data_IF_187032923390
#
_entry.id   IF_187032923390
#
_cell.length_a   1.000
_cell.length_b   1.000
_cell.length_c   1.000
_cell.angle_alpha   90.00
_cell.angle_beta   90.00
_cell.angle_gamma   90.00
#
_symmetry.space_group_name_H-M   'P 1'
#
loop_
_entity.id
_entity.type
_entity.pdbx_description
1 polymer ?
#
# COMPACT_ATOMS: atom_id res chain seq x y z
N UNK A 1 -6.62 -2.37 21.45
CA UNK A 1 -5.50 -2.24 20.59
C UNK A 1 -5.56 -2.32 19.39
N UNK A 2 -5.00 -1.29 18.15
CA UNK A 2 -4.76 -1.02 17.26
C UNK A 2 -4.54 -2.62 16.52
N UNK A 3 -4.96 -2.95 15.51
CA UNK A 3 -4.55 -4.33 14.62
C UNK A 3 -3.23 -3.55 13.23
N UNK A 4 -1.96 -4.42 13.16
CA UNK A 4 -1.22 -3.95 12.44
C UNK A 4 -1.50 -4.64 10.89
N UNK A 5 -1.57 -3.72 9.82
CA UNK A 5 -1.75 -3.70 8.79
C UNK A 5 -0.52 -3.78 7.89
N UNK A 6 -0.10 -5.06 7.28
CA UNK A 6 1.22 -4.83 6.48
C UNK A 6 0.67 -4.95 5.24
N UNK A 7 1.44 -3.87 4.41
CA UNK A 7 1.08 -3.32 3.23
C UNK A 7 2.49 -3.89 2.26
N UNK A 8 2.61 -3.83 1.06
CA UNK A 8 3.60 -4.00 -0.14
C UNK A 8 2.32 -3.47 -1.33
N UNK A 9 3.40 -2.38 -1.36
CA UNK A 9 2.92 -1.12 -2.26
C UNK A 9 3.96 -1.12 -3.99
N UNK A 10 3.09 -1.54 -5.03
CA UNK A 10 3.95 -1.66 -6.05
C UNK A 10 3.63 -0.40 -7.29
N UNK A 11 4.57 0.68 -7.41
CA UNK A 11 4.17 1.99 -8.10
C UNK A 11 5.15 1.69 -9.49
N UNK A 12 4.18 1.70 -10.74
CA UNK A 12 5.00 2.09 -12.01
C UNK A 12 4.73 3.51 -12.35
N UNK A 13 5.85 4.07 -12.42
CA UNK A 13 6.30 5.64 -12.43
C UNK A 13 6.23 5.83 -13.80
N UNK A 14 5.71 7.12 -14.31
CA UNK A 14 5.60 7.22 -16.02
C UNK A 14 6.98 6.80 -16.93
N UNK A 15 7.90 7.08 -15.88
CA UNK A 15 9.08 6.98 -16.47
C UNK A 15 10.58 6.66 -15.13
N UNK A 16 11.57 6.55 -15.52
CA UNK A 16 12.41 6.45 -14.27
C UNK A 16 13.11 7.70 -13.72
N UNK A 17 13.17 8.74 -14.11
CA UNK A 17 13.06 9.56 -13.60
C UNK A 17 12.36 10.18 -12.67
N UNK A 18 10.94 9.92 -13.26
CA UNK A 18 9.60 9.97 -12.24
C UNK A 18 9.61 9.30 -10.59
N UNK A 19 10.31 7.97 -10.81
CA UNK A 19 10.25 7.11 -10.08
C UNK A 19 11.47 6.78 -9.19
N UNK A 20 12.38 8.20 -9.66
CA UNK A 20 13.51 8.23 -9.08
C UNK A 20 13.54 9.76 -8.14
N UNK A 21 12.38 10.24 -8.54
CA UNK A 21 12.04 11.57 -7.68
C UNK A 21 11.42 11.08 -6.59
N UNK A 22 10.31 10.32 -6.81
CA UNK A 22 9.44 10.03 -5.96
C UNK A 22 10.20 9.11 -4.45
N UNK A 23 11.24 8.55 -4.86
CA UNK A 23 12.20 7.31 -4.59
C UNK A 23 12.80 8.38 -3.62
N UNK A 24 13.43 9.64 -3.93
CA UNK A 24 14.69 10.31 -3.32
C UNK A 24 13.32 11.32 -2.28
N UNK A 25 12.30 11.36 -2.59
CA UNK A 25 11.11 12.49 -2.29
C UNK A 25 11.13 11.29 -0.93
N UNK A 26 10.84 10.05 -1.07
CA UNK A 26 10.49 9.35 0.32
C UNK A 26 11.64 8.92 0.95
N UNK A 27 12.55 8.65 0.58
CA UNK A 27 13.89 8.53 1.45
C UNK A 27 13.81 9.45 2.49
N UNK A 28 14.44 10.78 2.50
CA UNK A 28 14.03 11.91 2.91
C UNK A 28 12.98 12.08 3.59
N UNK A 29 11.97 11.54 3.21
CA UNK A 29 10.31 11.82 4.69
C UNK A 29 10.87 10.85 5.68
N UNK A 30 11.32 9.53 5.43
CA UNK A 30 12.30 8.42 6.20
C UNK A 30 13.02 9.14 7.09
N UNK A 31 13.59 9.94 6.22
CA UNK A 31 15.24 10.00 7.28
C UNK A 31 14.31 10.94 8.44
N UNK A 32 13.94 11.85 7.64
CA UNK A 32 12.81 13.03 8.54
C UNK A 32 12.30 12.38 9.94
N UNK A 33 11.66 11.08 9.19
CA UNK A 33 10.80 10.41 10.42
C UNK A 33 11.27 9.49 11.17
N UNK A 34 12.72 9.09 10.59
CA UNK A 34 13.89 8.15 11.88
C UNK A 34 14.27 9.09 12.48
N UNK A 35 14.83 10.30 12.64
CA UNK A 35 15.38 11.09 13.63
C UNK A 35 14.30 11.74 14.96
N UNK A 36 12.96 11.11 14.58
CA UNK A 36 12.12 11.55 15.35
C UNK A 36 11.38 10.14 15.85
N UNK A 37 11.89 9.49 15.63
CA UNK A 37 11.18 8.02 15.97
C UNK A 37 9.91 8.08 15.81
N UNK A 38 9.19 8.37 14.35
CA UNK A 38 8.03 8.09 14.35
C UNK A 38 8.09 7.72 12.93
N UNK A 39 6.71 7.28 11.96
CA UNK A 39 6.42 6.60 11.13
C UNK A 39 6.59 7.61 9.35
N UNK A 40 6.43 7.33 8.38
CA UNK A 40 6.41 7.86 7.58
C UNK A 40 4.88 8.36 7.05
N UNK A 41 4.90 9.80 7.05
CA UNK A 41 3.50 10.52 6.74
C UNK A 41 3.01 10.35 5.17
N UNK A 42 1.84 9.48 4.82
CA UNK A 42 1.41 9.46 3.84
C UNK A 42 -0.10 9.74 3.17
N UNK A 43 0.62 11.53 3.79
CA UNK A 43 -0.74 11.96 2.95
C UNK A 43 -2.17 11.51 3.07
N UNK A 44 -2.64 10.95 4.61
CA UNK A 44 -3.84 10.67 5.12
C UNK A 44 -4.23 11.31 6.48
N UNK A 45 -4.25 12.24 6.65
CA UNK A 45 -5.31 12.73 8.40
C UNK A 45 -3.28 11.94 9.38
N UNK A 46 -3.53 11.64 10.29
CA UNK A 46 -2.64 10.84 11.25
C UNK A 46 -2.50 9.48 10.85
N UNK A 47 -2.37 9.18 9.12
CA UNK A 47 -1.92 8.13 9.08
C UNK A 47 -0.17 8.10 8.56
N UNK A 48 0.15 6.72 9.27
CA UNK A 48 1.72 6.46 9.03
C UNK A 48 2.33 5.52 8.62
N UNK A 49 3.29 5.03 7.81
CA UNK A 49 3.96 3.80 7.50
C UNK A 49 5.38 3.07 8.47
N UNK A 50 4.87 2.04 9.61
CA UNK A 50 6.22 2.32 10.19
C UNK A 50 7.11 0.92 9.63
N UNK A 51 8.08 0.81 9.78
CA UNK A 51 9.51 0.20 9.53
C UNK A 51 9.11 0.17 7.66
N UNK A 52 9.07 1.66 7.29
CA UNK A 52 9.14 1.52 6.08
C UNK A 52 10.60 0.90 5.03
N UNK A 53 10.34 0.54 4.02
CA UNK A 53 11.21 0.22 2.94
C UNK A 53 10.87 0.20 1.55
N UNK A 54 11.97 0.92 0.87
CA UNK A 54 11.76 1.36 -0.19
C UNK A 54 12.86 0.62 -1.10
N UNK A 55 12.20 -0.08 -2.45
CA UNK A 55 13.27 -0.13 -3.34
C UNK A 55 12.76 -0.22 -4.77
N UNK A 56 13.58 0.85 -5.56
CA UNK A 56 13.55 1.67 -7.17
C UNK A 56 14.92 0.59 -8.05
N UNK A 57 13.97 0.27 -8.95
CA UNK A 57 14.31 -0.39 -10.38
C UNK A 57 13.91 0.11 -11.36
N UNK A 58 14.36 0.76 -11.73
CA UNK A 58 14.32 2.03 -13.38
C UNK A 58 12.74 2.28 -12.89
N UNK A 59 11.69 1.91 -13.65
CA UNK A 59 10.05 2.53 -13.24
C UNK A 59 9.45 2.38 -12.24
N UNK A 60 9.95 1.04 -11.77
CA UNK A 60 9.42 0.67 -10.57
C UNK A 60 9.70 1.22 -9.27
N UNK A 61 8.98 1.17 -8.21
CA UNK A 61 9.19 1.34 -6.93
C UNK A 61 8.36 0.48 -6.24
N UNK A 62 9.22 -0.06 -5.32
CA UNK A 62 8.35 -0.60 -3.95
C UNK A 62 8.02 -0.14 -2.86
N UNK A 63 7.40 0.06 -1.83
CA UNK A 63 7.28 0.35 -0.72
C UNK A 63 6.51 -0.34 -0.20
N UNK A 64 7.09 -0.59 1.14
CA UNK A 64 6.91 -1.90 2.15
C UNK A 64 6.99 -1.23 3.68
N UNK A 65 6.25 -1.47 4.66
CA UNK A 65 5.63 -1.42 5.98
C UNK A 65 4.31 -2.16 6.24
N UNK A 66 4.52 -1.67 7.25
CA UNK A 66 2.99 -1.50 8.19
C UNK A 66 2.03 -0.14 8.26
N UNK A 67 0.82 0.12 8.73
CA UNK A 67 0.03 1.09 9.44
C UNK A 67 -1.31 0.62 10.11
N UNK A 68 -1.03 1.31 11.03
CA UNK A 68 -1.88 0.63 12.08
C UNK A 68 -3.80 1.22 11.43
N UNK A 69 -4.03 -0.35 11.48
CA UNK A 69 -5.79 -0.17 10.69
C UNK A 69 -5.49 -0.38 9.23
N UNK A 70 -6.48 -1.03 8.40
CA UNK A 70 -6.42 -0.94 6.60
C UNK A 70 -6.99 -0.11 6.34
N UNK A 71 -6.77 0.30 4.89
CA UNK A 71 -7.45 1.95 4.77
C UNK A 71 -8.64 1.92 4.99
N UNK A 72 -9.59 2.52 4.42
CA UNK A 72 -11.16 2.88 3.83
C UNK A 72 -10.65 3.67 2.70
N UNK A 73 -11.79 3.52 1.66
CA UNK A 73 -11.80 3.79 0.54
C UNK A 73 -11.33 5.32 -0.25
N UNK A 74 -11.57 6.19 1.06
CA UNK A 74 -11.12 7.46 0.76
C UNK A 74 -9.90 7.34 1.07
N UNK A 75 -9.51 7.23 2.29
CA UNK A 75 -7.85 6.86 2.37
C UNK A 75 -6.60 6.57 1.42
N UNK A 76 -7.30 5.66 0.61
CA UNK A 76 -6.81 4.75 -0.14
C UNK A 76 -6.54 6.13 -1.81
N UNK A 77 -7.45 6.62 -1.67
CA UNK A 77 -7.40 8.08 -3.03
C UNK A 77 -6.82 9.36 -2.74
N UNK A 78 -7.09 9.64 -1.21
CA UNK A 78 -6.09 10.35 -0.63
C UNK A 78 -4.29 9.89 -0.76
N UNK A 79 -4.07 8.53 -0.25
CA UNK A 79 -2.84 8.23 -0.32
C UNK A 79 -1.95 8.03 -1.95
N UNK A 80 -2.78 7.44 -2.65
CA UNK A 80 -2.93 8.01 -4.40
C UNK A 80 -2.71 9.20 -4.76
N UNK A 81 -3.94 9.87 -4.15
CA UNK A 81 -3.30 11.87 -4.51
C UNK A 81 -2.22 12.28 -4.39
N UNK A 82 -1.87 11.92 -3.24
CA UNK A 82 -0.52 12.29 -2.69
C UNK A 82 0.76 11.95 -2.99
N UNK A 83 0.89 10.80 -3.50
CA UNK A 83 1.77 10.11 -4.24
C UNK A 83 1.64 10.68 -5.68
N UNK A 84 0.65 11.04 -6.50
CA UNK A 84 0.84 11.39 -7.85
C UNK A 84 0.55 13.14 -7.63
N UNK A 85 0.11 13.54 -6.64
CA UNK A 85 1.15 14.82 -6.58
C UNK A 85 2.64 15.37 -6.70
N UNK A 86 3.37 14.30 -5.93
CA UNK A 86 4.68 14.06 -6.47
C UNK A 86 5.06 13.45 -7.85
N UNK A 87 4.60 12.79 -8.59
CA UNK A 87 5.03 12.05 -9.72
C UNK A 87 3.82 11.76 -9.94
N UNK A 88 4.60 11.38 -11.83
CA UNK A 88 3.30 10.37 -12.87
C UNK A 88 3.22 9.43 -12.66
N UNK A 89 2.34 8.33 -12.35
CA UNK A 89 2.37 6.83 -12.14
C UNK A 89 1.11 6.47 -12.97
N UNK A 90 1.37 5.61 -13.67
CA UNK A 90 0.82 4.86 -14.55
C UNK A 90 -0.38 3.48 -14.05
N UNK A 91 0.74 2.85 -12.80
CA UNK A 91 -0.07 1.54 -12.19
C UNK A 91 0.33 1.89 -11.01
N UNK A 92 -0.59 1.35 -10.03
CA UNK A 92 -0.50 1.36 -8.40
C UNK A 92 -1.13 -0.04 -7.81
N UNK A 93 -0.40 -0.54 -7.08
CA UNK A 93 -0.79 -1.63 -6.46
C UNK A 93 -0.37 -1.88 -4.92
N UNK A 94 -1.90 -1.74 -4.38
CA UNK A 94 -1.29 -2.16 -2.68
C UNK A 94 -2.09 -3.17 -2.17
N UNK A 95 -1.16 -4.23 -2.18
CA UNK A 95 -1.74 -5.87 -0.93
C UNK A 95 -1.89 -5.35 0.10
N UNK A 96 -2.46 -5.47 1.04
CA UNK A 96 -2.68 -5.23 2.46
C UNK A 96 -2.90 -6.44 3.02
N UNK A 97 -2.91 -6.76 4.25
CA UNK A 97 -2.99 -8.25 5.21
C UNK A 97 -2.88 -7.46 6.79
N UNK A 98 -4.10 -7.42 6.87
CA UNK A 98 -4.49 -7.32 8.25
C UNK A 98 -5.25 -8.29 9.06
N UNK A 99 -4.00 -9.15 9.74
CA UNK A 99 -4.31 -10.66 10.63
C UNK A 99 -5.59 -10.56 11.23
N UNK A 100 -5.52 -9.23 12.21
CA UNK A 100 -6.30 -9.14 13.46
C UNK A 100 -7.67 -9.31 13.23
N UNK A 101 -7.96 -8.22 11.90
CA UNK A 101 -9.29 -8.16 11.23
C UNK A 101 -9.96 -9.28 10.50
N UNK A 102 -8.85 -10.35 9.56
CA UNK A 102 -8.93 -11.13 8.62
C UNK A 102 -8.93 -10.37 7.50
N UNK A 103 -8.77 -9.78 7.08
CA UNK A 103 -8.66 -8.60 5.62
C UNK A 103 -6.92 -9.08 5.21
N UNK A 104 -7.59 -9.59 3.52
CA UNK A 104 -6.21 -9.69 2.65
C UNK A 104 -7.18 -9.05 1.49
N UNK A 105 -6.37 -8.34 0.90
CA UNK A 105 -6.72 -7.92 -0.52
C UNK A 105 -5.70 -7.18 -1.09
N UNK A 106 -6.26 -6.13 -2.59
CA UNK A 106 -5.31 -5.60 -3.15
C UNK A 106 -5.98 -4.62 -3.48
N UNK A 107 -5.80 -3.13 -3.68
CA UNK A 107 -6.21 -2.37 -4.42
C UNK A 107 -5.39 -1.96 -5.60
N UNK A 108 -5.67 -1.49 -6.68
CA UNK A 108 -5.42 -1.49 -7.85
C UNK A 108 -5.87 -0.61 -8.66
N UNK A 109 -4.72 0.84 -9.22
CA UNK A 109 -5.24 1.78 -10.28
C UNK A 109 -4.81 1.83 -11.38
N UNK A 110 -5.35 1.76 -12.57
CA UNK A 110 -4.87 1.97 -13.46
C UNK A 110 -4.61 2.85 -14.36
N UNK A 111 -5.08 4.30 -14.13
CA UNK A 111 -5.15 5.70 -14.40
C UNK A 111 -6.38 5.77 -14.81
N UNK A 112 -7.54 4.36 -14.58
CA UNK A 112 -8.83 4.55 -15.28
C UNK A 112 -9.61 4.48 -14.03
N UNK A 113 -9.44 3.79 -13.40
CA UNK A 113 -10.31 3.05 -12.09
C UNK A 113 -9.21 2.71 -11.07
N UNK A 114 -10.14 2.62 -9.88
CA UNK A 114 -9.54 2.18 -8.14
C UNK A 114 -10.32 0.99 -8.07
N UNK A 115 -9.94 0.15 -8.07
CA UNK A 115 -10.50 -1.83 -8.05
C UNK A 115 -9.90 -1.75 -6.02
N UNK A 116 -10.78 -2.77 -5.82
CA UNK A 116 -9.93 -3.47 -4.30
C UNK A 116 -10.79 -4.86 -4.58
N UNK A 117 -9.89 -6.09 -4.63
CA UNK A 117 -9.95 -7.40 -4.67
C UNK A 117 -9.76 -7.84 -3.51
N UNK A 118 -10.44 -8.53 -2.92
CA UNK A 118 -10.55 -9.02 -1.36
C UNK A 118 -10.74 -10.17 -1.11
N UNK A 119 -10.16 -10.96 -0.34
CA UNK A 119 -10.56 -12.25 -0.08
C UNK A 119 -11.81 -12.19 1.02
N UNK A 120 -12.59 -13.35 0.57
CA UNK A 120 -13.95 -12.93 1.59
C UNK A 120 -13.41 -13.36 3.45
N UNK A 121 -13.76 -13.03 4.52
CA UNK A 121 -13.20 -12.93 5.50
C UNK A 121 -13.21 -14.49 5.77
N UNK A 122 -14.44 -15.04 5.47
CA UNK A 122 -14.53 -16.74 5.95
C UNK A 122 -13.17 -17.48 5.05
N UNK A 123 -12.86 -17.01 4.26
CA UNK A 123 -11.59 -17.67 3.31
C UNK A 123 -9.79 -17.33 4.27
N UNK A 124 -10.06 -16.25 5.52
CA UNK A 124 -9.36 -16.04 5.86
C UNK A 124 -8.57 -16.99 6.63
N UNK A 125 -6.99 -17.75 6.47
CA UNK A 125 -7.07 -18.89 7.23
C UNK A 125 -7.34 -18.56 8.67
N UNK A 126 -7.01 -19.72 9.28
CA UNK A 126 -7.37 -19.77 10.99
C UNK A 126 -6.23 -19.29 11.71
N UNK A 127 -5.14 -20.19 11.23
CA UNK A 127 -3.65 -19.97 11.97
C UNK A 127 -3.11 -18.31 11.57
N UNK A 128 -3.63 -17.66 10.67
CA UNK A 128 -3.26 -15.81 10.56
C UNK A 128 -1.53 -16.44 9.58
N UNK A 129 -1.84 -17.23 8.89
CA UNK A 129 -0.36 -17.58 8.12
C UNK A 129 -0.30 -16.44 6.84
N UNK A 130 0.54 -15.78 6.58
CA UNK A 130 0.62 -14.52 5.64
C UNK A 130 0.81 -15.14 4.00
N UNK A 131 1.45 -16.41 3.76
CA UNK A 131 1.68 -17.30 3.10
C UNK A 131 0.26 -17.88 2.30
N UNK A 132 -0.60 -19.32 3.54
CA UNK A 132 -1.71 -19.39 3.34
C UNK A 132 -2.55 -18.54 2.84
N UNK A 133 -2.55 -16.82 3.43
CA UNK A 133 -3.69 -15.90 3.36
C UNK A 133 -3.54 -15.36 1.67
N UNK A 134 -2.34 -15.56 1.49
CA UNK A 134 -1.85 -15.37 -0.42
C UNK A 134 -1.99 -16.11 -1.29
N UNK A 135 -2.15 -17.28 -0.79
CA UNK A 135 -2.69 -18.44 -1.91
C UNK A 135 -4.15 -18.82 -2.02
N UNK A 136 -4.81 -18.19 -0.61
CA UNK A 136 -6.43 -18.77 -0.65
C UNK A 136 -6.55 -17.20 -1.32
N UNK A 137 -6.57 -16.19 -1.69
CA UNK A 137 -6.22 -14.72 -2.28
C UNK A 137 -6.51 -15.29 -3.98
N UNK A 138 -5.40 -15.74 -4.09
CA UNK A 138 -5.21 -15.78 -5.23
C UNK A 138 -6.35 -16.57 -6.31
N UNK A 139 -6.87 -17.59 -5.21
CA UNK A 139 -8.01 -18.52 -5.57
C UNK A 139 -9.72 -17.42 -5.96
N UNK A 140 -9.49 -15.96 -5.82
CA UNK A 140 -11.06 -15.46 -5.09
C UNK A 140 -10.72 -13.97 -6.24
N UNK A 141 -11.42 -14.02 -7.37
CA UNK A 141 -11.19 -13.02 -8.13
C UNK A 141 -12.85 -11.97 -8.08
N UNK A 142 -13.23 -11.87 -6.00
CA UNK A 142 -14.28 -10.83 -6.37
C UNK A 142 -13.64 -9.27 -6.42
N UNK A 143 -14.02 -8.55 -7.27
CA UNK A 143 -13.64 -7.21 -7.29
C UNK A 143 -14.70 -6.42 -7.58
N UNK A 144 -14.29 -5.37 -6.28
CA UNK A 144 -15.46 -4.20 -5.97
C UNK A 144 -14.34 -3.50 -6.71
N UNK A 145 -15.89 -1.66 -7.43
CA UNK A 145 -15.20 -0.89 -8.12
C UNK A 145 -14.76 0.71 -6.96
N UNK A 146 -14.26 1.09 -6.79
CA UNK A 146 -14.03 2.07 -5.88
C UNK A 146 -14.16 3.98 -7.10
N UNK A 147 -15.29 4.58 -6.79
CA UNK A 147 -15.67 5.66 -7.59
C UNK A 147 -14.73 6.89 -7.57
#
# INVERSE_FOLDING_TARGET
MANNCFVNIEIIACSENDAGWLYENLMAAKKAADEKQVGVYIGCDSRYLFDAKFDLRGERLGIFGWVKWGFSDIEVWKFLAWLMARTAIKDFRMRYDECGALLYGEYHYDMHMLTDRRLPQEHYPADGDAADAEKAFEQFDVIRYIG
#
